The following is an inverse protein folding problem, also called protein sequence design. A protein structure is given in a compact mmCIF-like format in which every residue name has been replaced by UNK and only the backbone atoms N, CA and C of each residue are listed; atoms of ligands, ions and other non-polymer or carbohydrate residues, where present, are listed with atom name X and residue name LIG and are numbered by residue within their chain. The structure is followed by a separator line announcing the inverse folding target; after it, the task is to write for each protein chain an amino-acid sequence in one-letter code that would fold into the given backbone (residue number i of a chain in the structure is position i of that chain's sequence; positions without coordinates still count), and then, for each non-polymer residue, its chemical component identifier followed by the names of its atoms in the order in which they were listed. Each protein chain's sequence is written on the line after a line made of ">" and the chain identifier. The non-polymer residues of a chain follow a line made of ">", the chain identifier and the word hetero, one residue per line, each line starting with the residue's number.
data_IF_087782244411
#
_entry.id   IF_087782244411
#
_cell.length_a   1.000
_cell.length_b   1.000
_cell.length_c   1.000
_cell.angle_alpha   90.00
_cell.angle_beta   90.00
_cell.angle_gamma   90.00
#
_symmetry.space_group_name_H-M   'P 1'
#
loop_
_entity.id
_entity.type
_entity.pdbx_description
1 polymer ?
#
# COMPACT_ATOMS: atom_id res chain seq x y z
N UNK A 1 -1.96 -11.88 37.39
CA UNK A 1 -1.21 -10.88 36.91
C UNK A 1 -1.65 -11.18 35.50
N UNK A 2 -1.85 -12.12 34.85
CA UNK A 2 -1.91 -11.58 33.23
C UNK A 2 -3.09 -10.69 32.67
N UNK A 3 -3.76 -10.31 33.16
CA UNK A 3 -4.57 -9.32 32.50
C UNK A 3 -4.21 -7.87 32.71
N UNK A 4 -3.11 -7.31 33.18
CA UNK A 4 -2.64 -6.10 33.18
C UNK A 4 -1.55 -5.98 32.00
N UNK A 5 -0.97 -7.03 31.46
CA UNK A 5 -0.61 -7.01 29.83
C UNK A 5 -1.61 -7.05 29.18
N UNK A 6 -2.59 -7.60 29.09
CA UNK A 6 -3.68 -7.92 28.39
C UNK A 6 -3.97 -6.46 27.60
N UNK A 7 -4.26 -5.75 29.14
CA UNK A 7 -4.80 -4.25 28.77
C UNK A 7 -4.08 -3.44 28.20
N UNK A 8 -2.40 -3.25 28.77
CA UNK A 8 -1.26 -2.52 28.08
C UNK A 8 -1.50 -3.08 26.43
N UNK A 9 -1.34 -3.88 26.34
CA UNK A 9 -1.16 -4.24 24.61
C UNK A 9 -2.45 -3.81 24.20
N UNK A 10 -3.99 -3.90 24.52
CA UNK A 10 -4.38 -3.10 23.49
C UNK A 10 -4.53 -1.47 23.46
N UNK A 11 -4.26 -1.04 24.84
CA UNK A 11 -3.88 0.28 24.69
C UNK A 11 -3.05 1.04 23.33
N UNK A 12 -1.92 0.02 23.64
CA UNK A 12 -0.82 0.90 22.40
C UNK A 12 -1.18 0.48 20.87
N UNK A 13 -2.10 -0.90 20.81
CA UNK A 13 -2.51 -1.04 19.63
C UNK A 13 -3.80 0.05 18.95
N UNK A 14 -4.55 0.21 20.20
CA UNK A 14 -5.32 1.40 19.45
C UNK A 14 -4.89 2.28 19.65
N UNK A 15 -3.71 3.15 20.41
CA UNK A 15 -2.66 4.64 19.98
C UNK A 15 -2.09 4.30 18.70
N UNK A 16 -1.44 3.00 17.87
CA UNK A 16 -0.81 2.75 16.98
C UNK A 16 -1.81 3.41 16.20
N UNK A 17 -3.28 2.76 16.02
CA UNK A 17 -4.75 2.85 15.19
C UNK A 17 -4.95 4.03 15.06
N UNK A 18 -4.87 4.81 16.05
CA UNK A 18 -6.01 6.27 16.67
C UNK A 18 -4.76 7.43 15.85
N UNK A 19 -3.22 7.28 15.96
CA UNK A 19 -2.39 7.91 15.11
C UNK A 19 -2.31 7.69 13.80
N UNK A 20 -2.30 6.34 13.25
CA UNK A 20 -2.43 6.36 11.74
C UNK A 20 -3.81 6.70 11.01
N UNK A 21 -4.70 6.79 11.69
CA UNK A 21 -6.06 7.39 11.84
C UNK A 21 -6.64 8.93 11.36
N UNK A 22 -5.14 9.62 12.26
CA UNK A 22 -5.31 10.88 12.64
C UNK A 22 -4.38 11.57 11.28
N UNK A 23 -3.63 10.69 11.17
CA UNK A 23 -3.02 11.14 9.61
C UNK A 23 -3.63 11.15 8.45
N UNK A 24 -4.79 9.89 8.42
CA UNK A 24 -5.09 9.56 7.06
C UNK A 24 -6.18 10.98 6.85
N UNK A 25 -6.15 11.36 7.99
CA UNK A 25 -7.80 12.42 8.25
C UNK A 25 -6.57 13.98 7.64
N UNK A 26 -5.83 14.05 8.48
CA UNK A 26 -4.90 15.04 7.40
C UNK A 26 -4.57 14.77 6.07
N UNK A 27 -4.66 14.04 5.62
CA UNK A 27 -4.01 13.50 4.21
C UNK A 27 -5.43 13.91 3.31
N UNK A 28 -6.49 13.22 3.67
CA UNK A 28 -7.97 13.57 3.65
C UNK A 28 -8.56 15.82 3.07
N UNK A 29 -7.67 15.92 4.05
CA UNK A 29 -8.36 17.42 4.64
C UNK A 29 -7.35 17.86 3.32
N UNK A 30 -5.87 17.71 2.93
CA UNK A 30 -5.06 17.69 2.29
C UNK A 30 -5.68 17.96 0.92
N UNK A 31 -6.18 16.44 0.26
CA UNK A 31 -6.83 16.10 -1.03
C UNK A 31 -8.15 16.72 -1.12
N UNK A 32 -8.85 16.97 -0.54
CA UNK A 32 -9.93 17.99 -0.22
C UNK A 32 -9.87 19.23 -0.21
N UNK A 33 -8.74 19.87 -0.14
CA UNK A 33 -8.25 21.21 -0.28
C UNK A 33 -7.81 21.77 -1.52
N UNK A 34 -7.42 20.37 -2.20
CA UNK A 34 -6.84 20.55 -3.78
C UNK A 34 -7.80 20.28 -4.36
N UNK A 35 -9.12 19.39 -4.42
CA UNK A 35 -10.42 19.20 -4.88
C UNK A 35 -11.31 20.24 -4.95
N UNK A 36 -11.11 21.40 -3.85
CA UNK A 36 -11.92 21.97 -3.77
C UNK A 36 -12.49 22.90 -4.65
N UNK A 37 -13.90 22.80 -5.10
CA UNK A 37 -14.55 23.00 -6.65
C UNK A 37 -14.20 25.04 -6.63
N UNK A 38 -14.21 25.68 -4.85
CA UNK A 38 -13.75 27.01 -5.44
C UNK A 38 -12.76 27.73 -5.46
N UNK A 39 -11.43 26.42 -6.09
CA UNK A 39 -10.43 26.90 -6.12
C UNK A 39 -10.18 26.40 -7.85
N UNK A 40 -8.99 26.84 -8.60
CA UNK A 40 -8.93 26.67 -10.03
C UNK A 40 -8.61 25.00 -10.11
N UNK A 41 -8.75 24.34 -10.60
CA UNK A 41 -8.75 22.81 -10.55
C UNK A 41 -7.37 22.63 -10.67
N UNK A 42 -6.43 21.46 -9.75
CA UNK A 42 -5.36 21.64 -9.51
C UNK A 42 -4.88 20.69 -10.76
N UNK A 43 -3.40 20.32 -11.39
CA UNK A 43 -3.16 19.63 -12.39
C UNK A 43 -3.20 18.05 -12.25
N UNK A 44 -3.73 17.74 -12.95
CA UNK A 44 -4.08 15.95 -12.92
C UNK A 44 -3.08 15.67 -12.27
N UNK A 45 -1.92 15.62 -12.46
CA UNK A 45 -0.42 14.66 -12.12
C UNK A 45 -0.43 15.40 -10.17
N UNK A 46 -1.02 15.81 -9.69
CA UNK A 46 -0.86 16.70 -8.58
C UNK A 46 -2.04 16.10 -7.91
N UNK A 47 -3.29 16.09 -8.42
CA UNK A 47 -4.34 15.28 -7.67
C UNK A 47 -4.13 13.67 -7.92
N UNK A 48 -3.42 13.20 -8.64
CA UNK A 48 -2.99 11.61 -8.62
C UNK A 48 -1.52 11.64 -7.78
N UNK A 49 -0.40 12.26 -7.63
CA UNK A 49 0.14 12.11 -6.61
C UNK A 49 -0.34 11.78 -4.91
N UNK A 50 -1.20 13.01 -4.85
CA UNK A 50 -2.23 13.43 -3.62
C UNK A 50 -3.24 11.98 -3.18
N UNK A 51 -3.62 11.62 -4.07
CA UNK A 51 -4.38 10.06 -4.77
C UNK A 51 -3.69 9.19 -4.05
N UNK A 52 -2.42 8.82 -4.28
CA UNK A 52 -1.48 8.04 -4.22
C UNK A 52 -1.32 8.24 -2.87
N UNK A 53 -0.65 8.70 -2.23
CA UNK A 53 -0.55 9.02 -0.94
C UNK A 53 -1.63 8.66 0.43
N UNK A 54 -2.56 8.90 0.17
CA UNK A 54 -4.06 8.77 0.56
C UNK A 54 -4.51 7.28 0.67
N UNK A 55 -3.92 6.60 -0.85
CA UNK A 55 -3.80 5.24 -0.71
C UNK A 55 -2.71 4.33 -0.08
N UNK A 56 -1.98 4.96 -0.33
CA UNK A 56 -0.78 4.44 0.47
C UNK A 56 -1.27 4.58 2.37
N UNK A 57 -1.46 5.52 2.79
CA UNK A 57 -2.06 6.01 4.09
C UNK A 57 -2.98 4.56 4.48
N UNK A 58 -3.80 4.57 3.65
CA UNK A 58 -5.34 3.67 3.60
C UNK A 58 -4.55 2.22 4.00
N UNK A 59 -3.80 1.86 3.15
CA UNK A 59 -3.63 0.47 3.18
C UNK A 59 -2.39 0.14 4.63
N UNK A 60 -1.75 1.69 4.86
CA UNK A 60 -1.35 1.17 5.74
C UNK A 60 -2.11 1.00 7.10
N UNK A 61 -2.93 2.19 7.20
CA UNK A 61 -3.74 1.49 8.13
C UNK A 61 -4.53 0.29 8.12
N UNK A 62 -5.48 -0.34 7.35
CA UNK A 62 -5.57 -1.66 6.80
C UNK A 62 -4.79 -2.88 7.88
N UNK A 63 -3.75 -2.92 7.14
CA UNK A 63 -3.05 -3.60 8.08
C UNK A 63 -2.96 -3.73 9.16
N UNK A 64 -2.70 -2.95 9.82
CA UNK A 64 -2.94 -2.45 11.34
C UNK A 64 -4.18 -2.60 11.96
N UNK A 65 -5.36 -2.33 11.39
CA UNK A 65 -6.65 -2.65 11.99
C UNK A 65 -7.37 -4.02 11.64
N UNK A 66 -6.32 -5.18 10.69
CA UNK A 66 -6.62 -6.47 10.56
C UNK A 66 -5.71 -7.24 12.00
N UNK A 67 -5.16 -6.49 12.82
CA UNK A 67 -4.60 -7.57 14.20
C UNK A 67 -5.64 -8.34 14.91
N UNK A 68 -5.52 -9.72 15.16
CA UNK A 68 -6.52 -10.28 15.74
C UNK A 68 -6.30 -9.57 17.05
N UNK A 69 -5.68 -8.38 17.87
CA UNK A 69 -5.59 -8.36 19.39
C UNK A 69 -7.31 -7.24 19.01
N UNK A 70 -7.08 -6.04 18.14
CA UNK A 70 -8.21 -5.37 18.28
C UNK A 70 -9.56 -6.43 17.62
N UNK A 71 -9.61 -7.26 17.15
CA UNK A 71 -10.89 -8.68 16.63
C UNK A 71 -11.58 -9.28 18.21
N UNK A 72 -10.70 -8.65 18.80
CA UNK A 72 -11.17 -9.51 20.04
C UNK A 72 -11.30 -8.45 21.43
N UNK A 73 -11.28 -7.42 21.25
CA UNK A 73 -11.94 -6.27 22.21
C UNK A 73 -13.02 -5.90 21.71
N UNK A 74 -13.98 -5.34 22.71
CA UNK A 74 -15.52 -4.91 22.70
C UNK A 74 -15.12 -3.78 23.47
N UNK A 75 -16.08 -2.73 22.51
CA UNK A 75 -15.98 -1.48 23.40
C UNK A 75 -17.11 -1.43 23.92
N UNK A 76 -17.20 -0.64 25.23
CA UNK A 76 -18.47 -0.01 26.17
C UNK A 76 -18.08 1.24 26.56
N UNK A 77 -19.28 1.63 26.65
CA UNK A 77 -18.87 3.42 27.56
C UNK A 77 -18.38 3.22 28.87
N UNK A 78 -18.03 3.62 29.03
CA UNK A 78 -17.68 3.53 31.30
C UNK A 78 -18.58 3.95 31.74
N UNK A 79 -19.41 5.17 31.64
CA UNK A 79 -20.57 5.94 32.26
C UNK A 79 -21.87 5.70 31.11
N UNK A 80 -22.91 5.65 31.89
CA UNK A 80 -24.10 5.38 31.26
C UNK A 80 -24.38 6.69 30.64
N UNK A 81 -25.14 7.15 29.87
CA UNK A 81 -25.21 8.36 29.15
C UNK A 81 -26.68 8.98 30.33
N UNK A 82 -26.81 9.92 30.72
CA UNK A 82 -27.21 10.62 31.58
C UNK A 82 -28.87 11.33 30.97
N UNK A 83 -28.48 12.08 29.64
CA UNK A 83 -29.44 12.32 28.45
C UNK A 83 -30.05 11.59 27.58
N UNK A 84 -30.95 11.61 26.68
CA UNK A 84 -31.35 10.89 25.71
C UNK A 84 -30.48 11.79 24.60
N UNK A 85 -29.97 12.81 24.66
CA UNK A 85 -29.11 13.30 23.63
C UNK A 85 -27.61 13.06 23.75
N UNK A 86 -27.31 12.26 24.44
CA UNK A 86 -25.61 11.63 24.60
C UNK A 86 -26.00 10.26 24.13
N UNK A 87 -27.10 9.71 24.65
CA UNK A 87 -27.54 8.36 23.72
C UNK A 87 -27.83 8.06 22.57
N UNK A 88 -28.47 9.29 22.14
CA UNK A 88 -27.96 9.55 20.31
C UNK A 88 -27.22 9.80 19.55
N UNK A 89 -26.11 10.38 20.55
CA UNK A 89 -24.72 10.58 20.06
C UNK A 89 -23.89 9.53 20.09
N UNK A 90 -23.70 8.89 21.46
CA UNK A 90 -22.99 7.25 21.43
C UNK A 90 -23.83 5.91 20.35
N UNK A 91 -25.10 5.97 20.29
CA UNK A 91 -25.68 5.30 19.26
C UNK A 91 -24.97 5.65 17.57
N UNK A 92 -24.72 6.79 17.40
CA UNK A 92 -24.02 7.05 16.22
C UNK A 92 -22.86 6.72 15.95
N UNK A 93 -21.89 6.80 16.95
CA UNK A 93 -20.38 7.11 17.54
C UNK A 93 -20.15 5.56 17.44
N UNK A 94 -20.91 4.81 18.03
CA UNK A 94 -20.34 3.09 18.30
C UNK A 94 -21.03 2.74 17.23
N UNK A 95 -21.69 2.96 16.50
CA UNK A 95 -22.40 2.09 14.98
C UNK A 95 -21.32 1.56 14.22
N UNK A 96 -21.90 0.29 14.18
CA UNK A 96 -20.89 -0.68 13.79
C UNK A 96 -21.50 -1.28 12.32
N UNK A 97 -22.69 -0.92 11.75
CA UNK A 97 -23.29 -0.72 10.77
C UNK A 97 -23.14 -0.48 9.72
N UNK A 98 -22.50 -0.37 8.50
CA UNK A 98 -22.34 -0.14 7.31
C UNK A 98 -23.11 1.21 7.01
N UNK A 99 -22.53 1.89 5.94
CA UNK A 99 -23.01 2.62 5.07
C UNK A 99 -24.15 2.38 4.11
N UNK A 100 -25.55 2.74 3.54
CA UNK A 100 -26.08 2.58 2.92
C UNK A 100 -25.74 2.00 1.26
N UNK A 101 -24.97 2.89 0.98
CA UNK A 101 -24.29 2.70 -0.06
C UNK A 101 -23.24 1.77 -0.18
N UNK A 102 -22.32 0.76 0.43
CA UNK A 102 -21.82 -0.25 0.54
C UNK A 102 -23.13 -1.62 1.17
N UNK A 103 -23.71 -0.87 1.59
CA UNK A 103 -25.04 -2.73 1.81
C UNK A 103 -25.41 -2.62 0.58
N UNK A 104 -25.98 -2.09 -0.14
CA UNK A 104 -26.37 -2.05 -1.39
C UNK A 104 -25.73 -2.63 -2.54
N UNK A 105 -24.15 -2.00 -2.57
CA UNK A 105 -23.38 -2.71 -3.58
C UNK A 105 -22.80 -4.17 -2.65
N UNK A 106 -22.81 -4.47 -1.81
CA UNK A 106 -22.98 -5.87 -1.00
C UNK A 106 -24.05 -6.70 -1.85
N UNK A 107 -25.12 -6.34 -1.53
CA UNK A 107 -26.46 -6.46 -1.74
C UNK A 107 -26.35 -7.58 -3.83
N UNK A 108 -25.46 -6.08 -4.55
CA UNK A 108 -25.41 -6.56 -5.87
C UNK A 108 -24.55 -7.87 -6.03
N UNK A 109 -23.43 -7.57 -5.70
CA UNK A 109 -22.42 -8.80 -5.63
C UNK A 109 -22.87 -9.97 -5.08
N UNK A 110 -23.99 -10.05 -4.07
CA UNK A 110 -24.55 -11.24 -3.17
C UNK A 110 -25.61 -11.92 -4.24
N UNK A 111 -26.20 -11.23 -5.00
CA UNK A 111 -27.11 -11.40 -6.28
C UNK A 111 -26.59 -11.94 -7.22
N UNK A 112 -25.46 -11.11 -7.98
CA UNK A 112 -25.00 -11.92 -8.87
C UNK A 112 -24.20 -13.43 -8.93
N UNK A 113 -23.94 -13.30 -7.41
CA UNK A 113 -23.04 -14.47 -6.80
C UNK A 113 -23.50 -15.63 -6.26
N UNK A 114 -25.02 -15.21 -6.31
CA UNK A 114 -26.21 -16.00 -6.10
C UNK A 114 -25.96 -17.25 -6.69
N UNK A 115 -26.37 -18.49 -5.91
CA UNK A 115 -26.87 -19.86 -6.14
C UNK A 115 -27.69 -20.15 -6.59
N UNK A 116 -28.62 -20.88 -7.59
CA UNK A 116 -30.17 -20.34 -7.45
C UNK A 116 -30.87 -21.58 -6.66
N UNK A 117 -31.78 -20.41 -6.65
CA UNK A 117 -32.55 -20.68 -4.80
C UNK A 117 -32.94 -22.13 -4.62
N UNK A 118 -33.07 -22.69 -5.90
CA UNK A 118 -33.21 -24.04 -5.96
C UNK A 118 -32.41 -24.97 -5.48
N UNK A 119 -31.08 -24.38 -5.12
CA UNK A 119 -29.61 -24.95 -3.84
C UNK A 119 -29.62 -24.16 -2.94
N UNK A 120 -30.38 -23.19 -2.57
CA UNK A 120 -30.02 -22.86 -1.09
C UNK A 120 -31.45 -23.26 0.00
N UNK A 121 -32.11 -23.70 -0.38
CA UNK A 121 -33.40 -24.77 -0.09
C UNK A 121 -32.71 -26.18 0.39
N UNK A 122 -32.59 -26.54 -0.48
CA UNK A 122 -31.45 -28.20 -0.53
C UNK A 122 -30.09 -28.00 0.90
N UNK A 123 -29.65 -26.82 0.43
CA UNK A 123 -28.09 -26.61 1.56
C UNK A 123 -28.47 -26.29 3.10
N UNK A 124 -30.02 -25.40 3.08
CA UNK A 124 -29.99 -25.25 4.41
C UNK A 124 -30.58 -25.91 5.37
N UNK A 125 -31.32 -27.69 4.55
CA UNK A 125 -31.21 -28.39 5.76
C UNK A 125 -30.48 -29.62 5.41
N UNK A 126 -28.94 -30.01 5.05
CA UNK A 126 -28.11 -30.42 5.14
C UNK A 126 -26.76 -30.13 5.22
N UNK A 127 -26.31 -29.91 6.54
CA UNK A 127 -25.14 -29.16 7.05
C UNK A 127 -23.81 -29.87 6.39
N UNK A 128 -23.95 -31.27 6.20
CA UNK A 128 -22.98 -31.91 5.54
C UNK A 128 -22.67 -31.56 3.75
N UNK A 129 -24.00 -31.16 3.21
CA UNK A 129 -23.47 -30.91 2.03
C UNK A 129 -23.22 -29.13 1.71
N UNK A 130 -23.61 -28.25 2.92
CA UNK A 130 -22.92 -27.24 2.93
C UNK A 130 -21.28 -27.16 3.25
N UNK A 131 -21.07 -27.93 4.57
CA UNK A 131 -19.47 -28.48 4.77
C UNK A 131 -18.79 -28.91 3.40
N UNK A 132 -18.85 -29.55 2.52
CA UNK A 132 -18.59 -30.33 1.45
C UNK A 132 -18.58 -29.00 0.19
N UNK A 133 -19.44 -28.03 0.22
CA UNK A 133 -19.61 -27.34 -0.93
C UNK A 133 -18.25 -26.63 -0.16
N UNK A 134 -18.64 -25.92 0.70
CA UNK A 134 -17.48 -25.13 1.18
C UNK A 134 -16.08 -25.74 0.54
N UNK A 135 -15.89 -26.73 1.07
CA UNK A 135 -14.19 -27.37 1.32
C UNK A 135 -13.99 -27.08 -0.47
N UNK A 136 -14.91 -27.44 -1.25
CA UNK A 136 -14.39 -27.57 -2.78
C UNK A 136 -13.99 -26.05 -2.96
N UNK A 137 -14.81 -24.82 -2.39
CA UNK A 137 -14.80 -23.49 -2.60
C UNK A 137 -13.55 -22.98 -2.14
N UNK A 138 -13.08 -23.46 -1.02
CA UNK A 138 -12.12 -23.34 -0.12
C UNK A 138 -11.06 -24.15 -1.36
N UNK A 139 -10.55 -25.41 -1.85
CA UNK A 139 -10.02 -25.91 -2.88
C UNK A 139 -9.95 -25.26 -3.81
N UNK A 140 -10.80 -24.71 -4.47
CA UNK A 140 -10.99 -23.89 -5.29
C UNK A 140 -10.08 -22.80 -5.60
N UNK A 141 -10.09 -21.80 -4.58
CA UNK A 141 -9.52 -20.61 -4.10
C UNK A 141 -8.36 -21.17 -3.99
N UNK A 142 -7.94 -22.08 -2.81
CA UNK A 142 -6.21 -22.17 -3.21
C UNK A 142 -5.60 -22.17 -4.14
N UNK A 143 -6.46 -23.17 -5.23
CA UNK A 143 -5.98 -23.12 -6.74
C UNK A 143 -5.64 -21.89 -7.37
N UNK A 144 -6.36 -20.80 -7.40
CA UNK A 144 -6.68 -19.80 -7.81
C UNK A 144 -5.47 -19.19 -7.38
N UNK A 145 -4.99 -18.87 -5.67
CA UNK A 145 -4.66 -18.26 -5.23
C UNK A 145 -2.64 -18.99 -5.79
N UNK A 146 -2.34 -20.02 -5.71
CA UNK A 146 -1.90 -20.72 -6.31
C UNK A 146 -0.99 -20.56 -7.53
N UNK A 147 -2.00 -20.13 -8.32
CA UNK A 147 -1.70 -19.64 -9.61
C UNK A 147 -1.58 -18.06 -10.05
N UNK A 148 -2.16 -17.46 -9.04
CA UNK A 148 -1.50 -16.10 -8.79
C UNK A 148 -0.07 -15.89 -8.30
N UNK A 149 0.18 -16.40 -6.94
CA UNK A 149 1.52 -16.38 -6.57
C UNK A 149 2.56 -17.18 -7.65
N UNK A 150 2.22 -18.12 -8.69
CA UNK A 150 2.93 -18.43 -9.95
C UNK A 150 3.25 -17.21 -10.75
N UNK A 151 2.35 -16.77 -10.82
CA UNK A 151 2.48 -15.84 -11.78
C UNK A 151 3.15 -14.24 -11.79
N UNK A 152 2.79 -14.09 -10.35
CA UNK A 152 4.12 -13.00 -9.60
C UNK A 152 5.46 -13.53 -9.17
N UNK A 153 5.65 -14.51 -9.17
CA UNK A 153 7.21 -15.33 -9.04
C UNK A 153 7.84 -15.42 -10.34
N UNK A 154 7.02 -15.81 -11.67
CA UNK A 154 7.29 -15.59 -13.12
C UNK A 154 7.38 -13.88 -13.29
N UNK A 155 6.73 -13.41 -13.48
CA UNK A 155 6.73 -12.08 -13.06
C UNK A 155 8.29 -11.50 -12.52
N UNK A 156 8.36 -11.84 -11.11
CA UNK A 156 9.67 -11.30 -10.77
C UNK A 156 10.98 -11.76 -11.28
N UNK A 157 10.94 -12.75 -11.70
CA UNK A 157 12.13 -13.67 -12.46
C UNK A 157 12.29 -13.10 -13.56
N UNK A 158 11.39 -12.92 -14.43
CA UNK A 158 11.56 -11.75 -15.58
C UNK A 158 11.73 -10.53 -14.98
N UNK A 159 11.17 -9.55 -14.43
CA UNK A 159 11.45 -7.98 -14.09
C UNK A 159 13.21 -7.85 -13.47
N UNK A 160 13.47 -9.29 -12.74
CA UNK A 160 14.81 -9.03 -12.30
C UNK A 160 15.98 -9.30 -13.54
N UNK A 161 15.62 -10.06 -14.53
CA UNK A 161 16.47 -9.99 -16.27
C UNK A 161 16.33 -9.15 -16.99
N UNK A 162 15.18 -8.13 -16.49
CA UNK A 162 15.06 -7.09 -17.68
C UNK A 162 15.88 -5.69 -16.96
N UNK A 163 17.11 -5.59 -17.53
CA UNK A 163 17.72 -4.15 -17.53
C UNK A 163 16.95 -3.40 -17.92
N UNK A 164 16.23 -2.83 -16.66
CA UNK A 164 15.76 -1.14 -16.91
C UNK A 164 16.91 -0.40 -16.94
N UNK A 165 16.63 0.35 -18.19
CA UNK A 165 17.18 1.03 -18.58
C UNK A 165 18.07 1.99 -17.79
N UNK A 166 19.30 1.55 -17.40
CA UNK A 166 20.33 1.75 -16.53
C UNK A 166 20.51 3.79 -17.77
N UNK A 167 20.99 4.29 -16.85
CA UNK A 167 21.01 6.03 -17.26
C UNK A 167 22.07 5.62 -18.57
N UNK A 168 22.47 6.06 -19.79
CA UNK A 168 23.02 6.20 -21.02
C UNK A 168 24.09 6.88 -20.49
N UNK A 169 25.73 6.10 -19.83
CA UNK A 169 26.22 6.37 -19.54
C UNK A 169 27.07 6.62 -20.83
N UNK A 170 27.36 7.44 -21.83
CA UNK A 170 28.28 8.07 -22.87
C UNK A 170 29.43 6.81 -22.71
N UNK A 171 30.33 6.06 -24.00
CA UNK A 171 31.23 5.29 -23.79
C UNK A 171 32.36 5.99 -23.61
N UNK A 172 32.15 7.63 -23.28
CA UNK A 172 33.90 8.38 -23.51
C UNK A 172 33.71 8.14 -22.05
N UNK A 173 33.38 7.91 -20.44
CA UNK A 173 33.50 7.47 -19.31
C UNK A 173 34.10 6.19 -18.95
N UNK A 174 34.01 5.05 -20.04
CA UNK A 174 34.69 3.54 -19.56
C UNK A 174 36.04 3.61 -19.70
N UNK A 175 36.93 4.46 -21.08
CA UNK A 175 38.51 3.92 -21.47
C UNK A 175 38.97 5.04 -20.60
N UNK A 176 38.58 6.53 -19.57
CA UNK A 176 39.75 6.73 -19.34
C UNK A 176 40.49 6.71 -18.46
N UNK A 177 40.59 5.46 -17.81
CA UNK A 177 42.00 4.94 -17.11
C UNK A 177 42.94 4.39 -17.73
N UNK A 178 42.93 3.75 -19.24
CA UNK A 178 43.91 3.08 -20.18
C UNK A 178 44.75 4.48 -21.12
N UNK A 179 43.87 5.40 -21.43
CA UNK A 179 44.18 6.33 -22.36
C UNK A 179 44.80 7.60 -21.31
N UNK A 180 44.60 7.64 -19.95
CA UNK A 180 45.28 8.83 -19.42
C UNK A 180 46.62 8.19 -19.22
N UNK A 181 46.76 7.34 -19.48
CA UNK A 181 48.27 6.41 -19.22
C UNK A 181 49.06 6.64 -20.34
N UNK A 182 48.37 6.96 -21.52
CA UNK A 182 48.80 7.12 -23.35
C UNK A 182 49.31 8.69 -23.47
N UNK A 183 48.45 9.15 -22.67
CA UNK A 183 48.51 10.64 -23.05
C UNK A 183 49.54 11.79 -21.98
N UNK A 184 49.87 10.97 -21.28
CA UNK A 184 51.02 11.44 -20.53
C UNK A 184 52.32 11.27 -21.21
N UNK A 185 52.53 9.97 -21.76
CA UNK A 185 53.59 9.48 -22.90
C UNK A 185 54.39 10.64 -23.54
N UNK A 186 53.21 11.32 -24.31
CA UNK A 186 53.16 12.40 -25.74
C UNK A 186 53.45 13.58 -24.94
N UNK A 187 53.19 14.14 -23.72
CA UNK A 187 53.71 15.50 -23.42
C UNK A 187 54.92 15.81 -23.24
N UNK A 188 55.47 16.26 -24.45
CA UNK A 188 56.51 16.58 -24.33
C UNK A 188 56.01 18.47 -24.31
N UNK A 189 56.48 18.97 -23.10
CA UNK A 189 56.04 20.28 -22.95
C UNK A 189 56.19 21.31 -23.52
N UNK A 190 55.06 22.53 -23.85
CA UNK A 190 55.60 23.38 -24.32
C UNK A 190 57.05 24.12 -24.31
N UNK A 191 57.35 23.92 -23.07
CA UNK A 191 58.65 24.24 -22.47
C UNK A 191 59.52 23.90 -22.90
N UNK A 192 59.65 22.62 -23.17
CA UNK A 192 60.67 21.51 -23.84
C UNK A 192 61.25 21.76 -25.16
N UNK A 193 60.02 22.05 -25.65
CA UNK A 193 59.82 22.35 -26.99
C UNK A 193 60.29 23.91 -27.48
N UNK A 194 60.34 25.01 -26.82
CA UNK A 194 60.90 25.72 -26.74
C UNK A 194 62.26 26.40 -25.62
N UNK A 195 62.44 25.32 -25.03
CA UNK A 195 63.78 25.62 -24.62
C UNK A 195 64.81 24.58 -25.41
N UNK A 196 64.42 23.47 -26.75
CA UNK A 196 65.45 23.23 -27.81
C UNK A 196 65.48 24.21 -28.77
N UNK A 197 64.52 25.12 -28.86
CA UNK A 197 64.24 26.01 -29.82
C UNK A 197 65.19 27.28 -29.43
N UNK A 198 65.08 27.79 -27.88
CA UNK A 198 65.92 28.53 -27.71
C UNK A 198 67.20 28.22 -27.48
N UNK A 199 67.78 27.09 -27.01
CA UNK A 199 68.95 26.92 -26.87
C UNK A 199 69.83 25.78 -27.70
N UNK A 200 69.48 25.12 -28.33
CA UNK A 200 69.79 24.07 -29.23
C UNK A 200 70.03 22.73 -28.82
N UNK A 201 70.10 21.67 -29.44
CA UNK A 201 70.61 20.64 -29.00
C UNK A 201 72.20 20.25 -28.37
N UNK A 202 72.75 20.04 -27.19
CA UNK A 202 73.37 19.78 -26.60
C UNK A 202 74.19 18.10 -27.36
#
# INVERSE_FOLDING_TARGET
>A
MDEFFGQNVNIVELEAVRSKLLQLQETFNFFLQTVNPELPIAAWPEILNKFNILVAKYVNLNNEIINPVLKKLVLHPNEPATTDQENQIMGVLLRTKQIPEIEREEQEVKDEVSIPEDAKALLENDIAAMQNALSIWQAKIKKYDSFCNFAEETFDKHMDKAALKTRYVPEEEQEVTEDLAMEEADKRTLEDTLSWISSGPK
#
